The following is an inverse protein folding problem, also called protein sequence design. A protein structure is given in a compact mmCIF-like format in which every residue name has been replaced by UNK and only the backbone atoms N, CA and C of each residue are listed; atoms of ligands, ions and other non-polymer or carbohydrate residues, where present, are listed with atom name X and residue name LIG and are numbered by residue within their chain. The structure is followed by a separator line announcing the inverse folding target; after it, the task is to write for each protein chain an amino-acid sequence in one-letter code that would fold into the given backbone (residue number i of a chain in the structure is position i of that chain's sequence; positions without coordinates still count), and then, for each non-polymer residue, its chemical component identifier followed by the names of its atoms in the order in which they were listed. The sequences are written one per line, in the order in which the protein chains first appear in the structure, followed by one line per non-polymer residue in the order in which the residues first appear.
data_IF_360193599306
#
_entry.id   IF_360193599306
#
_cell.length_a   1.000
_cell.length_b   1.000
_cell.length_c   1.000
_cell.angle_alpha   90.00
_cell.angle_beta   90.00
_cell.angle_gamma   90.00
#
_symmetry.space_group_name_H-M   'P 1'
#
loop_
_entity.id
_entity.type
_entity.pdbx_description
1 polymer ?
#
# COMPACT_ATOMS: atom_id res chain seq x y z
N UNK A 1 1.34 14.15 -14.18
CA UNK A 1 1.60 12.61 -14.43
C UNK A 1 1.52 11.99 -13.01
N UNK A 2 0.11 11.77 -12.74
CA UNK A 2 0.32 10.66 -11.32
C UNK A 2 0.92 9.74 -11.23
N UNK A 3 1.31 9.19 -10.29
CA UNK A 3 2.82 8.53 -9.69
C UNK A 3 2.43 7.31 -9.73
N UNK A 4 2.53 6.02 -10.09
CA UNK A 4 2.11 4.84 -10.05
C UNK A 4 3.02 3.24 -10.12
N UNK A 5 2.50 2.71 -8.82
CA UNK A 5 3.52 1.51 -8.90
C UNK A 5 2.62 0.14 -8.92
N UNK A 6 3.10 -0.83 -8.61
CA UNK A 6 2.63 -2.27 -9.22
C UNK A 6 3.36 -3.04 -7.77
N UNK A 7 1.86 -3.81 -7.44
CA UNK A 7 1.98 -5.00 -5.86
C UNK A 7 3.40 -6.05 -6.71
N UNK A 8 4.56 -6.35 -6.30
CA UNK A 8 5.37 -6.96 -6.44
C UNK A 8 5.11 -8.19 -5.27
N UNK A 9 4.96 -7.89 -3.94
CA UNK A 9 4.04 -9.03 -3.01
C UNK A 9 3.33 -7.85 -1.78
N UNK A 10 2.39 -8.59 -1.04
CA UNK A 10 1.71 -8.22 -0.37
C UNK A 10 1.28 -8.88 1.10
N UNK A 11 1.00 -8.03 2.49
CA UNK A 11 0.76 -8.74 3.26
C UNK A 11 -0.64 -7.86 4.12
N UNK A 12 -1.57 -8.27 4.30
CA UNK A 12 -2.68 -7.83 4.68
C UNK A 12 -2.42 -7.82 6.56
N UNK A 13 -2.29 -6.62 7.04
CA UNK A 13 -2.30 -6.36 8.40
C UNK A 13 -3.37 -6.33 8.61
N UNK A 14 -4.20 -7.47 9.78
CA UNK A 14 -5.27 -7.32 10.62
C UNK A 14 -5.16 -7.38 11.95
N UNK A 15 -3.91 -7.37 12.91
CA UNK A 15 -4.23 -6.70 13.94
C UNK A 15 -2.42 -6.10 13.89
N UNK A 16 -2.68 -4.45 14.11
CA UNK A 16 -1.70 -3.76 13.92
C UNK A 16 -1.25 -3.60 15.67
N UNK A 17 -0.39 -2.36 16.22
CA UNK A 17 0.00 -1.51 17.37
C UNK A 17 -1.36 -1.16 17.67
N UNK A 18 -1.69 -0.23 18.70
CA UNK A 18 -2.21 0.49 19.10
C UNK A 18 -2.08 1.74 18.26
N UNK A 19 -1.26 2.06 18.10
CA UNK A 19 -1.06 3.11 17.01
C UNK A 19 -1.54 2.94 15.58
N UNK A 20 -2.12 2.00 15.16
CA UNK A 20 -2.36 1.17 13.73
C UNK A 20 -3.64 0.93 14.28
N UNK A 21 -4.76 1.02 14.80
CA UNK A 21 -5.45 0.44 15.60
C UNK A 21 -6.75 1.10 14.39
N UNK A 22 -7.00 2.34 14.53
CA UNK A 22 -8.27 2.92 13.79
C UNK A 22 -7.46 2.98 11.88
N UNK A 23 -6.51 2.05 11.47
CA UNK A 23 -6.23 1.62 10.39
C UNK A 23 -6.56 0.60 9.87
N UNK A 24 -6.87 -0.85 11.01
CA UNK A 24 -6.54 -2.25 10.91
C UNK A 24 -8.01 -2.54 10.42
N UNK A 25 -8.62 -3.24 9.41
CA UNK A 25 -7.27 -3.83 8.66
C UNK A 25 -6.38 -3.24 7.45
N UNK A 26 -4.74 -2.97 6.77
CA UNK A 26 -4.39 -2.30 6.07
C UNK A 26 -3.10 -3.36 5.12
N UNK A 27 -3.05 -2.88 4.49
CA UNK A 27 -2.31 -3.59 3.18
C UNK A 27 -0.84 -2.91 3.37
N UNK A 28 0.23 -3.99 3.98
CA UNK A 28 1.56 -3.40 3.71
C UNK A 28 2.55 -4.18 1.98
N UNK A 29 2.87 -3.57 1.24
CA UNK A 29 3.43 -3.86 -0.01
C UNK A 29 4.61 -3.44 -0.33
N UNK A 30 5.32 -4.78 -1.43
CA UNK A 30 6.74 -4.28 -1.74
C UNK A 30 6.05 -3.89 -3.16
N UNK A 31 6.36 -2.37 -3.78
CA UNK A 31 5.81 -1.73 -4.50
C UNK A 31 6.94 -1.46 -5.39
N UNK A 32 6.85 -2.05 -7.02
CA UNK A 32 7.75 -1.86 -7.92
C UNK A 32 7.47 -0.62 -8.65
N UNK A 33 8.20 0.30 -8.41
CA UNK A 33 8.13 1.35 -9.45
C UNK A 33 9.52 1.91 -10.45
N UNK A 34 9.25 2.09 -11.35
CA UNK A 34 10.70 2.33 -12.63
C UNK A 34 11.88 1.79 -11.76
N UNK A 35 11.55 -0.18 -11.83
CA UNK A 35 12.43 -1.23 -11.66
C UNK A 35 12.65 -0.88 -9.86
N UNK A 36 12.19 -0.56 -9.46
CA UNK A 36 13.04 0.02 -8.22
C UNK A 36 11.98 -1.00 -6.83
N UNK A 37 11.89 -1.88 -6.10
CA UNK A 37 11.15 -1.83 -4.99
C UNK A 37 11.45 -1.65 -3.70
N UNK A 38 10.56 -1.34 -3.33
CA UNK A 38 10.30 -0.03 -2.23
C UNK A 38 9.03 -0.89 -1.21
N UNK A 39 8.91 -0.75 0.14
CA UNK A 39 8.00 -1.29 0.65
C UNK A 39 6.93 0.33 0.93
N UNK A 40 5.47 -0.27 1.11
CA UNK A 40 4.62 1.12 0.86
C UNK A 40 3.63 0.51 1.85
N UNK A 41 2.74 1.50 2.61
CA UNK A 41 1.74 1.38 2.73
C UNK A 41 0.87 1.52 1.66
N UNK A 42 -0.67 0.38 1.60
CA UNK A 42 -1.67 0.71 0.63
C UNK A 42 -2.83 1.24 1.36
N UNK A 43 -3.23 2.12 1.36
CA UNK A 43 -4.91 2.33 2.18
C UNK A 43 -5.88 2.42 1.08
N UNK A 44 -6.45 2.14 1.83
CA UNK A 44 -8.58 1.83 1.37
C UNK A 44 -8.70 0.43 1.32
N UNK A 45 -7.94 -0.55 1.70
CA UNK A 45 -8.56 -1.79 1.58
C UNK A 45 -9.34 -2.49 2.45
N UNK A 46 -9.80 -3.30 1.87
CA UNK A 46 -10.88 -3.71 2.83
C UNK A 46 -11.12 -5.20 2.69
N UNK A 47 -11.78 -6.26 3.38
CA UNK A 47 -12.15 -7.45 3.29
C UNK A 47 -12.45 -8.13 1.54
N UNK A 48 -13.54 -6.74 1.01
CA UNK A 48 -14.25 -6.60 -0.48
C UNK A 48 -13.07 -6.40 -1.34
N UNK A 49 -12.04 -5.97 -1.43
CA UNK A 49 -10.74 -5.61 -1.79
C UNK A 49 -10.06 -7.22 -2.52
N UNK A 50 -10.06 -7.35 -3.94
CA UNK A 50 -9.27 -8.36 -4.35
C UNK A 50 -8.20 -8.07 -4.95
N UNK A 51 -6.94 -7.64 -3.92
CA UNK A 51 -5.83 -7.62 -3.84
C UNK A 51 -4.88 -8.66 -4.54
N UNK A 52 -4.34 -8.35 -5.78
CA UNK A 52 -3.09 -9.42 -6.58
C UNK A 52 -1.96 -8.80 -6.65
N UNK A 53 -0.77 -9.91 -6.73
CA UNK A 53 0.32 -9.68 -7.42
C UNK A 53 0.33 -9.12 -8.75
N UNK A 54 0.84 -7.93 -9.34
CA UNK A 54 0.95 -7.55 -10.73
C UNK A 54 -0.02 -6.43 -10.72
N UNK A 55 -0.85 -6.63 -9.26
CA UNK A 55 -2.08 -5.22 -9.34
C UNK A 55 -1.43 -3.72 -9.54
N UNK A 56 -1.82 -2.57 -10.10
CA UNK A 56 -1.48 -1.08 -10.18
C UNK A 56 -1.96 -0.72 -9.22
N UNK A 57 -1.74 0.25 -8.64
CA UNK A 57 -1.63 1.57 -7.80
C UNK A 57 -1.28 3.00 -8.13
N UNK A 58 -1.99 3.36 -7.16
CA UNK A 58 -1.62 5.15 -7.50
C UNK A 58 -1.33 5.94 -6.25
N UNK A 59 -0.20 6.60 -6.54
CA UNK A 59 1.00 7.14 -5.25
C UNK A 59 -0.51 8.02 -4.82
N UNK A 60 -0.34 8.14 -3.44
CA UNK A 60 -1.69 9.25 -2.60
C UNK A 60 -0.94 10.04 -1.97
N UNK A 61 -0.04 10.05 -1.28
CA UNK A 61 1.13 10.97 -0.13
C UNK A 61 2.12 10.44 0.27
N UNK A 62 3.26 11.18 0.77
CA UNK A 62 3.92 11.26 1.74
C UNK A 62 3.72 10.87 3.20
N UNK A 63 4.25 10.37 3.85
CA UNK A 63 3.38 9.96 5.03
C UNK A 63 4.84 11.19 5.80
N UNK A 64 4.51 11.40 7.47
CA UNK A 64 5.06 12.33 8.20
C UNK A 64 6.57 12.13 8.17
N UNK A 65 7.12 10.82 7.44
CA UNK A 65 8.29 10.24 8.04
C UNK A 65 8.81 10.36 6.03
N UNK A 66 8.13 10.46 5.38
CA UNK A 66 8.63 11.11 3.84
C UNK A 66 8.40 9.65 3.64
N UNK A 67 7.57 8.43 3.83
CA UNK A 67 7.49 7.20 3.33
C UNK A 67 6.41 7.26 2.09
N UNK A 68 6.16 7.07 1.01
CA UNK A 68 4.97 6.78 -0.04
C UNK A 68 4.08 6.20 0.44
N UNK A 69 2.71 6.75 0.22
CA UNK A 69 1.18 5.90 0.83
C UNK A 69 0.92 5.61 -0.99
N UNK A 70 0.12 4.63 -1.27
CA UNK A 70 -0.60 4.51 -2.04
C UNK A 70 -2.19 4.49 -2.02
N UNK A 71 -2.68 3.97 -3.02
CA UNK A 71 -4.20 3.79 -3.02
C UNK A 71 -4.52 2.93 -4.03
N UNK A 72 -5.47 1.82 -3.51
CA UNK A 72 -5.95 1.30 -5.28
C UNK A 72 -6.38 2.28 -6.10
N UNK A 73 -6.73 1.87 -7.45
CA UNK A 73 -6.93 2.68 -8.11
C UNK A 73 -8.32 2.44 -8.24
#
# INVERSE_FOLDING_TARGET
MERRGTIHTYSVVRCGTEAFQDMTPYVLAVVEENSKKRMARIEGYTDTTDITIGMEITFLRDDVRGNPIYTFG
#
